data_IF_033102438593
#
_entry.id   IF_033102438593
#
_cell.length_a   1.000
_cell.length_b   1.000
_cell.length_c   1.000
_cell.angle_alpha   90.00
_cell.angle_beta   90.00
_cell.angle_gamma   90.00
#
_symmetry.space_group_name_H-M   'P 1'
#
loop_
_entity.id
_entity.type
_entity.pdbx_description
1 polymer ?
#
# COMPACT_ATOMS: atom_id res chain seq x y z
N UNK A 1 -6.62 22.85 -31.12
CA UNK A 1 -6.33 23.33 -29.75
C UNK A 1 -7.04 22.65 -28.94
N UNK A 2 -5.92 22.61 -27.76
CA UNK A 2 -6.51 22.03 -26.88
C UNK A 2 -7.22 23.01 -26.13
N UNK A 3 -8.45 22.61 -25.34
CA UNK A 3 -8.75 24.05 -24.45
C UNK A 3 -8.37 23.65 -23.06
N UNK A 4 -8.22 24.78 -22.58
CA UNK A 4 -7.50 25.21 -20.89
C UNK A 4 -8.58 26.01 -19.85
N UNK A 5 -8.70 25.24 -19.37
CA UNK A 5 -9.56 25.84 -18.06
C UNK A 5 -8.66 26.20 -16.74
N UNK A 6 -9.43 27.12 -16.17
CA UNK A 6 -8.69 27.54 -14.67
C UNK A 6 -8.52 26.92 -13.69
N UNK A 7 -7.49 26.06 -12.94
CA UNK A 7 -7.91 25.38 -11.70
C UNK A 7 -7.57 26.68 -10.61
N UNK A 8 -7.99 26.91 -9.37
CA UNK A 8 -7.54 27.46 -8.53
C UNK A 8 -7.21 26.80 -6.79
N UNK A 9 -6.22 26.23 -6.57
CA UNK A 9 -6.22 25.78 -4.87
C UNK A 9 -5.75 26.90 -4.44
N UNK A 10 -7.17 27.11 -3.57
CA UNK A 10 -7.86 28.45 -3.17
C UNK A 10 -6.57 28.26 -0.98
N UNK A 11 -6.40 27.10 -0.75
CA UNK A 11 -5.68 26.79 0.54
C UNK A 11 -4.49 27.46 0.09
N UNK A 12 -3.50 26.95 -1.07
CA UNK A 12 -2.12 27.51 -1.01
C UNK A 12 -2.15 28.80 -2.32
N UNK A 13 -3.47 29.23 -2.69
CA UNK A 13 -3.21 30.78 -3.32
C UNK A 13 -2.89 30.42 -4.56
N UNK A 14 -2.59 29.01 -5.28
CA UNK A 14 -2.31 28.87 -6.64
C UNK A 14 -3.25 28.75 -7.45
N UNK A 15 -2.77 28.99 -8.70
CA UNK A 15 -3.89 28.96 -10.14
C UNK A 15 -2.65 28.72 -10.72
N UNK A 16 -3.74 27.74 -11.78
CA UNK A 16 -2.59 26.98 -12.70
C UNK A 16 -3.37 26.64 -14.08
N UNK A 17 -2.88 26.51 -14.90
CA UNK A 17 -3.94 26.28 -16.52
C UNK A 17 -3.83 24.81 -16.47
N UNK A 18 -4.81 24.27 -17.01
CA UNK A 18 -5.46 22.50 -16.89
C UNK A 18 -5.91 22.10 -18.00
N UNK A 19 -5.34 21.30 -18.98
CA UNK A 19 -6.13 21.04 -20.06
C UNK A 19 -7.61 20.32 -20.18
N UNK A 20 -8.68 20.07 -20.94
CA UNK A 20 -9.59 19.69 -21.04
C UNK A 20 -9.50 18.00 -20.93
N UNK A 21 -9.67 17.12 -19.60
CA UNK A 21 -9.75 15.79 -19.71
C UNK A 21 -8.69 15.27 -18.62
N UNK A 22 -7.69 16.51 -18.25
CA UNK A 22 -6.47 16.37 -17.81
C UNK A 22 -6.97 16.05 -16.26
N UNK A 23 -6.36 14.81 -14.81
CA UNK A 23 -6.03 14.65 -13.92
C UNK A 23 -5.71 15.91 -12.97
N UNK A 24 -6.51 15.76 -12.18
CA UNK A 24 -6.17 16.93 -10.95
C UNK A 24 -5.60 16.38 -10.22
N UNK A 25 -5.16 15.26 -9.57
CA UNK A 25 -3.50 15.22 -9.38
C UNK A 25 -2.37 15.49 -10.42
N UNK A 26 -2.56 15.18 -11.57
CA UNK A 26 -1.30 15.78 -12.39
C UNK A 26 -1.46 17.36 -12.29
N UNK A 27 -1.94 18.25 -12.47
CA UNK A 27 -2.43 19.56 -12.17
C UNK A 27 -1.53 19.92 -10.98
N UNK A 28 -2.01 19.40 -9.83
CA UNK A 28 -1.95 19.51 -8.22
C UNK A 28 -0.32 19.14 -8.23
N UNK A 29 0.51 18.43 -8.78
CA UNK A 29 1.88 17.93 -8.39
C UNK A 29 2.28 19.18 -9.77
N UNK A 30 2.34 19.59 -10.80
CA UNK A 30 2.75 20.62 -11.55
C UNK A 30 2.80 21.83 -10.85
N UNK A 31 1.82 22.07 -10.51
CA UNK A 31 1.29 23.04 -9.96
C UNK A 31 2.01 23.62 -8.49
N UNK A 32 2.86 22.28 -7.86
CA UNK A 32 3.28 22.05 -6.61
C UNK A 32 1.98 22.42 -5.61
N UNK A 33 0.98 22.18 -5.53
CA UNK A 33 0.04 22.42 -4.55
C UNK A 33 0.17 21.32 -3.55
N UNK A 34 -0.31 21.56 -2.24
CA UNK A 34 0.17 20.90 -0.99
C UNK A 34 -1.18 20.30 -0.69
N UNK A 35 -1.17 19.89 -1.60
CA UNK A 35 -2.45 18.02 -1.33
C UNK A 35 -1.73 17.01 -1.39
N UNK A 36 -2.53 16.01 -0.43
CA UNK A 36 -1.35 14.93 0.13
C UNK A 36 -1.82 13.89 -1.03
N UNK A 37 -0.84 13.26 -1.21
CA UNK A 37 -1.53 11.73 -2.00
C UNK A 37 -1.11 10.53 -1.50
N UNK A 38 -1.55 9.48 -1.14
CA UNK A 38 -0.99 8.53 -1.27
C UNK A 38 -1.25 7.48 -2.36
N UNK A 39 -2.44 6.85 -2.31
CA UNK A 39 -2.38 5.56 -2.78
C UNK A 39 -2.53 5.32 -4.91
N UNK A 40 -3.08 6.94 -4.86
CA UNK A 40 -3.02 7.13 -6.37
C UNK A 40 -4.02 6.38 -7.16
N UNK A 41 -5.08 5.91 -6.35
CA UNK A 41 -5.91 5.17 -6.99
C UNK A 41 -7.47 4.62 -6.46
N UNK A 42 -7.55 5.77 -5.85
CA UNK A 42 -8.78 6.04 -5.29
C UNK A 42 -9.51 5.52 -3.73
N UNK A 43 -8.55 5.17 -3.69
CA UNK A 43 -8.82 3.70 -1.78
C UNK A 43 -8.49 4.36 -0.85
N UNK A 44 -7.39 5.07 -0.51
CA UNK A 44 -7.26 5.55 0.60
C UNK A 44 -7.93 6.73 1.17
N UNK A 45 -8.24 7.79 0.50
CA UNK A 45 -9.29 9.36 0.37
C UNK A 45 -8.19 10.34 0.76
N UNK A 46 -6.89 9.81 0.75
CA UNK A 46 -5.55 10.82 1.19
C UNK A 46 -6.00 12.22 0.35
N UNK A 47 -6.27 12.02 -0.56
CA UNK A 47 -6.10 13.26 -1.77
C UNK A 47 -7.51 14.17 -1.64
N UNK A 48 -8.55 13.44 -0.70
CA UNK A 48 -9.84 14.17 -0.65
C UNK A 48 -9.76 15.34 -0.52
N UNK A 49 -10.63 16.42 -1.35
CA UNK A 49 -10.30 18.19 -1.43
C UNK A 49 -11.22 18.57 -1.12
N UNK A 50 -12.20 19.73 -0.76
CA UNK A 50 -13.08 20.43 -1.10
C UNK A 50 -13.24 21.19 -2.15
N UNK A 51 -14.48 20.85 -3.17
CA UNK A 51 -14.89 21.81 -4.13
C UNK A 51 -15.19 22.80 -3.22
N UNK A 52 -14.77 24.02 -3.98
CA UNK A 52 -15.25 25.56 -3.36
C UNK A 52 -16.50 25.93 -4.61
N UNK A 53 -16.34 25.79 -5.79
CA UNK A 53 -16.73 26.10 -6.76
C UNK A 53 -16.42 25.00 -8.09
N UNK A 54 -17.34 25.15 -9.32
CA UNK A 54 -17.68 24.29 -10.64
C UNK A 54 -17.27 22.87 -10.19
N UNK A 55 -18.12 22.55 -9.37
CA UNK A 55 -18.40 20.97 -9.52
C UNK A 55 -18.78 20.26 -10.77
N UNK A 56 -19.68 21.02 -11.59
CA UNK A 56 -20.57 20.36 -13.00
C UNK A 56 -19.21 20.48 -13.58
N UNK A 57 -18.06 21.25 -13.32
CA UNK A 57 -16.56 21.63 -14.28
C UNK A 57 -15.91 20.31 -14.19
N UNK A 58 -16.07 18.72 -13.30
CA UNK A 58 -15.62 17.37 -13.03
C UNK A 58 -15.89 16.45 -13.72
N UNK A 59 -15.41 15.85 -14.12
CA UNK A 59 -15.59 14.06 -14.61
C UNK A 59 -16.45 13.49 -13.90
N UNK A 60 -17.75 12.85 -13.90
CA UNK A 60 -18.22 12.11 -13.01
C UNK A 60 -17.77 11.09 -12.22
N UNK A 61 -18.44 11.22 -11.36
CA UNK A 61 -18.39 10.48 -9.78
C UNK A 61 -18.23 8.94 -10.23
N UNK A 62 -17.08 8.10 -10.05
CA UNK A 62 -16.66 6.70 -9.87
C UNK A 62 -17.80 5.85 -8.74
N UNK A 63 -18.44 5.27 -8.47
CA UNK A 63 -18.48 4.17 -7.76
C UNK A 63 -17.68 3.89 -6.14
N UNK A 64 -16.32 4.05 -7.48
CA UNK A 64 -15.15 3.73 -5.98
C UNK A 64 -14.66 4.87 -5.36
N UNK A 65 -15.12 5.86 -5.79
CA UNK A 65 -14.42 7.77 -5.17
C UNK A 65 -16.27 7.85 -4.43
N UNK A 66 -17.07 7.19 -4.64
CA UNK A 66 -17.85 7.60 -3.30
C UNK A 66 -17.80 6.97 -2.68
N UNK A 67 -17.57 5.46 -2.54
CA UNK A 67 -17.31 4.52 -1.04
C UNK A 67 -16.24 4.94 -0.55
N UNK A 68 -15.14 5.34 -0.97
CA UNK A 68 -14.01 5.64 -0.22
C UNK A 68 -14.29 7.05 0.61
N UNK A 69 -14.72 8.12 0.23
CA UNK A 69 -15.30 9.30 0.79
C UNK A 69 -15.91 9.00 1.33
N UNK A 70 -17.27 8.04 1.46
CA UNK A 70 -18.19 8.16 2.60
C UNK A 70 -17.68 7.45 3.46
N UNK A 71 -16.79 6.34 3.56
CA UNK A 71 -16.35 5.42 4.33
C UNK A 71 -14.54 6.21 5.02
N UNK A 72 -14.46 7.51 4.50
CA UNK A 72 -13.72 8.22 5.42
C UNK A 72 -14.26 9.17 5.95
N UNK A 73 -15.64 9.18 6.02
CA UNK A 73 -16.45 10.50 6.60
C UNK A 73 -16.75 11.76 6.36
N UNK A 74 -16.83 11.55 4.80
CA UNK A 74 -16.68 12.82 3.74
C UNK A 74 -18.03 12.66 3.31
N UNK A 75 -18.07 13.85 2.71
CA UNK A 75 -19.64 13.99 1.96
C UNK A 75 -19.08 13.84 0.13
N UNK A 76 -19.64 13.15 -0.42
CA UNK A 76 -19.44 13.21 -1.67
C UNK A 76 -19.49 14.40 -2.46
N UNK A 77 -20.76 15.08 -2.24
CA UNK A 77 -21.08 16.33 -2.99
C UNK A 77 -20.33 17.57 -2.51
N UNK A 78 -19.32 17.68 -1.13
CA UNK A 78 -18.43 18.23 -1.20
C UNK A 78 -16.85 18.07 -1.31
N UNK A 79 -16.77 16.81 -1.59
CA UNK A 79 -16.01 16.25 -1.89
C UNK A 79 -15.07 15.51 -2.91
N UNK A 80 -14.11 15.49 -3.53
CA UNK A 80 -13.68 14.95 -4.57
C UNK A 80 -12.11 14.18 -4.28
N UNK A 81 -12.12 13.04 -4.64
CA UNK A 81 -10.99 12.67 -5.07
C UNK A 81 -10.01 13.04 -6.04
N UNK A 82 -8.85 13.72 -6.07
CA UNK A 82 -8.18 14.55 -6.99
C UNK A 82 -7.28 13.28 -7.57
N UNK A 83 -7.31 12.40 -7.39
CA UNK A 83 -6.56 11.10 -7.83
C UNK A 83 -7.63 10.28 -8.83
N UNK A 84 -8.80 10.59 -8.89
CA UNK A 84 -9.96 10.08 -9.84
C UNK A 84 -10.86 10.92 -10.60
N UNK A 85 -10.70 12.43 -10.40
CA UNK A 85 -11.19 13.52 -11.19
C UNK A 85 -10.07 14.06 -12.37
N UNK A 86 -11.18 14.50 -13.29
CA UNK A 86 -10.41 15.05 -14.33
C UNK A 86 -11.14 16.73 -14.77
N UNK A 87 -10.15 17.27 -15.20
CA UNK A 87 -10.76 18.42 -15.24
C UNK A 87 -11.80 18.71 -16.57
N UNK A 88 -12.85 19.64 -16.89
CA UNK A 88 -13.58 19.86 -17.71
C UNK A 88 -14.23 21.12 -17.88
N UNK A 89 -13.83 22.25 -17.36
CA UNK A 89 -13.89 23.52 -16.82
C UNK A 89 -13.37 24.06 -15.76
N UNK A 90 -13.57 25.13 -15.46
CA UNK A 90 -13.09 25.98 -14.13
C UNK A 90 -13.46 25.49 -13.03
N UNK A 91 -12.62 25.77 -12.02
CA UNK A 91 -12.54 24.84 -10.80
C UNK A 91 -12.16 25.32 -9.39
N UNK A 92 -12.55 25.83 -8.65
CA UNK A 92 -11.87 26.44 -7.48
C UNK A 92 -12.40 25.11 -6.30
N UNK A 93 -10.86 24.61 -5.87
CA UNK A 93 -10.65 23.54 -4.40
C UNK A 93 -10.63 24.51 -3.59
N UNK A 94 -10.67 23.74 -2.38
CA UNK A 94 -10.79 24.24 -0.86
C UNK A 94 -9.27 23.36 0.07
N UNK A 95 -9.83 23.03 0.97
CA UNK A 95 -9.00 22.37 1.54
C UNK A 95 -8.70 21.06 1.53
N UNK A 96 -7.46 20.14 1.42
CA UNK A 96 -7.46 18.69 1.25
C UNK A 96 -7.95 18.43 3.00
N UNK A 97 -8.92 17.22 3.40
CA UNK A 97 -9.32 17.01 4.46
C UNK A 97 -8.41 16.06 5.19
N UNK A 98 -7.06 15.38 4.59
CA UNK A 98 -5.79 15.40 5.48
C UNK A 98 -4.56 16.38 5.01
N UNK A 99 -3.61 16.74 6.28
CA UNK A 99 -2.51 17.30 6.07
C UNK A 99 -1.19 16.04 5.73
N UNK A 100 -0.57 16.59 4.96
CA UNK A 100 0.74 15.32 4.79
C UNK A 100 1.62 16.34 4.99
N UNK A 101 2.94 16.48 5.85
CA UNK A 101 3.97 16.92 5.94
C UNK A 101 5.07 16.24 5.42
N UNK A 102 5.94 17.34 4.24
CA UNK A 102 6.47 16.97 3.12
C UNK A 102 6.37 16.15 1.74
N UNK A 103 6.29 17.13 0.83
CA UNK A 103 5.94 16.82 -0.54
C UNK A 103 7.80 16.37 -0.86
N UNK A 104 8.27 15.29 -0.35
CA UNK A 104 10.06 14.80 -1.16
C UNK A 104 9.58 14.88 -2.64
N UNK A 105 10.27 15.50 -3.32
CA UNK A 105 10.38 15.23 -4.80
C UNK A 105 10.50 13.54 -4.83
N UNK A 106 9.81 12.55 -5.28
CA UNK A 106 9.54 11.49 -5.80
C UNK A 106 10.09 11.08 -7.03
N UNK A 107 10.44 9.74 -7.54
CA UNK A 107 11.55 9.49 -8.59
C UNK A 107 10.30 8.98 -9.82
N UNK A 108 10.73 9.75 -11.29
CA UNK A 108 9.90 8.88 -11.74
C UNK A 108 11.35 7.85 -12.42
N UNK A 109 11.20 6.55 -13.02
CA UNK A 109 11.70 5.63 -13.31
C UNK A 109 11.29 4.39 -14.04
N UNK A 110 12.40 4.20 -15.41
CA UNK A 110 12.15 3.26 -16.01
C UNK A 110 12.55 1.78 -15.48
N UNK A 111 12.00 0.62 -15.02
CA UNK A 111 11.85 -0.72 -14.40
C UNK A 111 11.86 -1.76 -15.43
N UNK A 112 12.70 -2.49 -15.57
CA UNK A 112 12.81 -3.33 -16.21
C UNK A 112 12.54 -4.91 -15.25
N UNK A 113 11.72 -5.62 -15.96
CA UNK A 113 11.64 -6.97 -15.25
C UNK A 113 13.34 -7.65 -15.50
N UNK A 114 13.31 -8.21 -14.34
CA UNK A 114 14.62 -9.11 -14.21
C UNK A 114 14.34 -10.53 -14.10
N UNK A 115 13.50 -10.57 -13.29
CA UNK A 115 13.20 -12.39 -12.74
C UNK A 115 11.29 -12.31 -12.34
N UNK A 116 10.81 -13.62 -12.86
CA UNK A 116 9.56 -13.38 -12.64
C UNK A 116 9.13 -14.96 -12.05
N UNK A 117 8.95 -14.97 -10.99
CA UNK A 117 8.64 -16.03 -9.60
C UNK A 117 7.14 -16.56 -9.43
N UNK A 118 6.76 -17.61 -10.05
CA UNK A 118 5.12 -17.88 -9.79
C UNK A 118 5.53 -18.86 -8.11
N UNK A 119 4.55 -18.02 -7.19
CA UNK A 119 4.44 -18.62 -5.84
C UNK A 119 3.39 -19.39 -5.42
N UNK A 120 2.38 -18.90 -6.26
CA UNK A 120 0.65 -19.70 -5.56
C UNK A 120 0.52 -19.56 -7.60
N UNK A 121 -0.83 -20.43 -7.76
CA UNK A 121 -1.69 -20.07 -9.12
C UNK A 121 -1.79 -18.39 -9.46
N UNK A 122 -2.02 -17.73 -8.80
CA UNK A 122 -2.45 -16.57 -8.61
C UNK A 122 -1.94 -15.32 -8.47
N UNK A 123 -0.11 -15.99 -7.15
CA UNK A 123 0.62 -15.07 -6.67
C UNK A 123 1.61 -15.16 -7.27
N UNK A 124 2.94 -14.16 -7.66
CA UNK A 124 3.87 -14.31 -8.13
C UNK A 124 4.89 -12.94 -7.31
N UNK A 125 6.17 -12.96 -7.56
CA UNK A 125 7.03 -12.26 -7.07
C UNK A 125 7.40 -11.86 -8.44
N UNK A 126 7.94 -10.52 -8.60
CA UNK A 126 8.69 -10.03 -9.38
C UNK A 126 9.69 -9.28 -8.99
N UNK A 127 10.98 -9.36 -9.55
CA UNK A 127 12.19 -8.58 -9.87
C UNK A 127 12.53 -7.57 -10.57
N UNK A 128 12.19 -5.81 -10.30
CA UNK A 128 12.75 -5.06 -11.59
C UNK A 128 14.28 -4.57 -10.92
N UNK A 129 14.59 -4.35 -12.46
CA UNK A 129 16.01 -3.47 -12.24
C UNK A 129 15.51 -2.02 -12.61
N UNK A 130 16.07 -1.40 -12.31
CA UNK A 130 16.08 0.49 -12.49
C UNK A 130 17.08 0.32 -13.51
N UNK A 131 16.57 1.09 -14.63
CA UNK A 131 17.85 1.32 -15.96
C UNK A 131 18.58 2.45 -15.51
N UNK A 132 18.27 3.24 -14.56
CA UNK A 132 19.09 4.41 -14.54
C UNK A 132 18.41 5.19 -13.09
N UNK A 133 19.38 5.55 -12.49
CA UNK A 133 19.31 6.07 -10.96
C UNK A 133 19.32 5.23 -10.07
N UNK A 134 18.87 5.28 -8.37
CA UNK A 134 19.11 4.53 -7.51
C UNK A 134 17.93 5.02 -6.64
N UNK A 135 17.19 4.24 -6.33
CA UNK A 135 15.72 3.71 -5.11
C UNK A 135 16.08 3.61 -3.85
N UNK A 136 16.40 4.84 -2.89
CA UNK A 136 16.45 4.80 -1.54
C UNK A 136 14.66 4.62 -0.95
N UNK A 137 14.70 3.62 -0.55
CA UNK A 137 13.17 3.52 0.05
C UNK A 137 13.57 3.04 1.65
N UNK A 138 12.75 2.87 2.46
CA UNK A 138 12.02 2.76 3.64
C UNK A 138 11.33 0.97 3.61
N UNK A 139 11.91 0.61 4.61
CA UNK A 139 10.93 -0.97 4.69
C UNK A 139 9.72 -0.66 4.68
N UNK A 140 9.05 -1.12 4.17
CA UNK A 140 7.05 -1.33 4.10
C UNK A 140 6.86 -0.36 2.83
N UNK A 141 7.44 0.71 2.59
CA UNK A 141 7.05 1.63 1.42
C UNK A 141 6.48 1.06 -0.05
N UNK A 142 5.80 1.56 -0.99
CA UNK A 142 5.46 0.88 -2.07
C UNK A 142 5.89 1.57 -3.39
N UNK A 143 5.69 1.31 -4.50
CA UNK A 143 6.03 1.75 -5.91
C UNK A 143 4.62 2.16 -6.30
N UNK A 144 4.46 2.74 -7.03
CA UNK A 144 3.44 3.36 -7.92
C UNK A 144 3.38 2.88 -9.62
N UNK A 145 2.96 1.98 -10.15
CA UNK A 145 3.68 1.16 -11.57
C UNK A 145 2.32 1.69 -12.57
N UNK A 146 2.75 2.94 -13.37
CA UNK A 146 2.13 3.60 -14.75
C UNK A 146 1.32 2.05 -15.43
N UNK A 147 0.73 1.83 -15.42
CA UNK A 147 -0.08 0.70 -16.34
C UNK A 147 -0.50 1.16 -17.48
N UNK A 148 -0.27 0.61 -18.61
CA UNK A 148 -0.93 1.38 -19.76
C UNK A 148 -2.56 0.56 -19.93
N UNK A 149 -3.15 1.56 -19.94
CA UNK A 149 -4.84 1.30 -20.05
C UNK A 149 -5.28 1.47 -21.88
N UNK A 150 -6.02 1.44 -22.35
CA UNK A 150 -6.53 2.05 -23.51
C UNK A 150 -6.72 3.02 -24.00
N UNK A 151 -7.32 3.99 -23.56
CA UNK A 151 -7.26 5.30 -23.21
C UNK A 151 -6.12 6.40 -22.31
N UNK A 152 -5.85 5.57 -21.88
CA UNK A 152 -5.02 6.21 -20.37
C UNK A 152 -4.12 5.54 -19.54
N UNK A 153 -2.96 5.90 -19.17
CA UNK A 153 -2.18 5.26 -17.84
C UNK A 153 -2.85 5.16 -16.57
N UNK A 154 -3.03 3.91 -15.98
CA UNK A 154 -3.73 3.39 -14.76
C UNK A 154 -2.23 3.60 -13.64
N UNK A 155 -3.12 3.98 -13.13
CA UNK A 155 -1.63 3.84 -11.25
C UNK A 155 -2.31 3.41 -10.61
N UNK A 156 -1.12 2.01 -10.22
CA UNK A 156 -1.56 1.24 -8.93
C UNK A 156 0.00 1.20 -8.11
N UNK A 157 -0.73 1.20 -6.83
CA UNK A 157 0.52 0.42 -5.79
C UNK A 157 0.66 -0.70 -5.26
N UNK A 158 2.22 -0.90 -5.70
CA UNK A 158 2.52 -2.07 -5.33
C UNK A 158 3.98 -2.30 -4.04
N UNK A 159 3.32 -2.38 -3.15
CA UNK A 159 4.79 -2.42 -1.67
C UNK A 159 5.79 -3.54 -2.31
N UNK A 160 7.07 -2.66 -1.94
CA UNK A 160 8.29 -3.45 -1.86
C UNK A 160 8.15 -4.35 -1.24
N UNK A 161 8.82 -5.49 -1.40
CA UNK A 161 8.67 -6.65 -0.69
C UNK A 161 10.68 -7.24 -0.47
N UNK A 162 11.49 -6.43 -1.49
CA UNK A 162 12.74 -6.64 -1.02
C UNK A 162 13.38 -5.93 -0.08
N UNK A 163 14.51 -6.44 0.46
CA UNK A 163 15.24 -5.25 1.22
C UNK A 163 15.58 -4.15 0.66
N UNK A 164 16.16 -3.24 1.56
CA UNK A 164 16.28 -1.94 1.10
C UNK A 164 18.12 -2.01 0.52
N UNK A 165 18.74 -2.78 0.64
CA UNK A 165 20.14 -2.24 0.61
C UNK A 165 20.70 -2.35 -0.99
N UNK A 166 19.87 -3.02 -1.70
CA UNK A 166 19.62 -2.86 -3.35
C UNK A 166 19.11 -1.89 -3.76
N UNK A 167 19.65 -1.07 -4.29
CA UNK A 167 19.14 0.43 -4.44
C UNK A 167 19.12 0.40 -6.17
N UNK A 168 19.28 -0.47 -6.96
CA UNK A 168 19.28 -0.96 -8.26
C UNK A 168 17.84 -1.94 -8.72
N UNK A 169 17.63 -2.56 -7.96
CA UNK A 169 16.53 -3.43 -7.89
C UNK A 169 15.28 -3.10 -6.88
N UNK A 170 14.32 -3.79 -6.99
CA UNK A 170 13.37 -3.93 -5.87
C UNK A 170 12.31 -5.11 -6.64
N UNK A 171 11.76 -5.39 -5.30
CA UNK A 171 10.38 -6.75 -5.45
C UNK A 171 9.40 -6.18 -5.41
N UNK A 172 8.24 -6.72 -5.63
CA UNK A 172 6.88 -6.72 -5.82
C UNK A 172 6.59 -8.16 -5.19
N UNK A 173 5.42 -8.72 -4.34
CA UNK A 173 4.48 -9.61 -4.35
C UNK A 173 3.03 -9.52 -4.94
N UNK A 174 2.43 -9.95 -6.00
CA UNK A 174 1.73 -9.68 -6.67
C UNK A 174 0.28 -10.54 -7.05
N UNK A 175 -0.92 -10.28 -6.41
CA UNK A 175 -2.26 -11.05 -6.18
C UNK A 175 -3.00 -10.84 -7.53
N UNK A 176 -3.02 -11.72 -8.71
CA UNK A 176 -4.10 -11.45 -9.91
C UNK A 176 -5.45 -11.70 -8.98
N UNK A 177 -6.05 -10.79 -9.21
CA UNK A 177 -7.34 -10.12 -9.27
C UNK A 177 -8.19 -10.91 -10.15
N UNK A 178 -9.53 -11.80 -10.02
CA UNK A 178 -9.95 -12.23 -11.16
C UNK A 178 -10.63 -10.78 -11.78
N UNK A 179 -10.91 -10.41 -13.05
CA UNK A 179 -11.34 -9.31 -13.60
C UNK A 179 -10.68 -8.17 -13.36
N UNK A 180 -8.97 -8.24 -12.44
CA UNK A 180 -8.56 -6.90 -12.43
C UNK A 180 -7.25 -6.24 -13.29
N UNK A 181 -7.67 -5.02 -14.09
CA UNK A 181 -6.87 -5.02 -15.43
C UNK A 181 -5.50 -4.95 -14.80
N UNK A 182 -4.95 -4.03 -14.01
CA UNK A 182 -3.20 -4.07 -13.74
C UNK A 182 -2.85 -4.94 -12.88
N UNK A 183 -3.80 -6.14 -11.75
CA UNK A 183 -2.90 -7.21 -11.34
C UNK A 183 -2.70 -8.20 -12.48
N UNK A 184 -3.44 -8.09 -13.33
CA UNK A 184 -3.21 -9.32 -14.31
C UNK A 184 -2.12 -8.53 -15.78
N UNK A 185 -2.20 -7.62 -15.89
CA UNK A 185 -1.16 -6.95 -16.66
C UNK A 185 0.09 -7.43 -15.87
N UNK A 186 0.22 -7.15 -14.61
CA UNK A 186 1.23 -7.28 -13.90
C UNK A 186 1.71 -8.39 -14.43
N UNK A 187 1.31 -9.38 -14.20
CA UNK A 187 1.41 -10.86 -14.05
C UNK A 187 1.78 -11.56 -15.57
N UNK A 188 1.46 -10.13 -16.21
CA UNK A 188 1.70 -10.96 -18.07
C UNK A 188 3.31 -10.39 -18.19
N UNK A 189 3.71 -9.37 -17.61
CA UNK A 189 4.85 -8.90 -17.66
C UNK A 189 6.17 -10.03 -17.59
N UNK A 190 6.94 -10.00 -18.29
CA UNK A 190 8.08 -11.38 -18.65
C UNK A 190 9.77 -10.52 -18.41
N UNK A 191 10.47 -11.13 -18.47
CA UNK A 191 12.07 -10.37 -17.74
C UNK A 191 12.39 -10.08 -19.42
N UNK A 192 12.75 -8.72 -19.15
CA UNK A 192 13.45 -7.78 -20.67
C UNK A 192 11.94 -6.62 -21.00
N UNK A 193 10.75 -7.50 -20.46
CA UNK A 193 9.74 -5.70 -20.28
C UNK A 193 10.06 -5.08 -19.54
N UNK A 194 9.62 -3.40 -19.90
CA UNK A 194 9.86 -2.48 -18.90
C UNK A 194 8.84 -1.85 -18.66
N UNK A 195 8.54 -0.77 -17.17
CA UNK A 195 7.22 -0.33 -17.29
C UNK A 195 8.14 1.01 -16.59
N UNK A 196 7.12 1.98 -16.22
CA UNK A 196 7.29 3.24 -15.61
C UNK A 196 6.79 3.27 -14.01
N UNK A 197 7.42 3.55 -13.45
CA UNK A 197 7.28 3.80 -11.96
C UNK A 197 8.05 4.69 -11.17
N UNK A 198 7.08 5.20 -10.17
CA UNK A 198 6.76 6.52 -9.52
C UNK A 198 7.00 6.03 -7.98
N UNK A 199 7.79 6.52 -6.94
CA UNK A 199 8.03 6.18 -5.52
C UNK A 199 9.43 6.57 -4.51
N UNK A 200 9.70 6.22 -3.75
CA UNK A 200 8.90 5.42 -3.14
C UNK A 200 8.02 6.10 -1.99
N UNK A 201 6.68 5.65 -1.79
CA UNK A 201 5.67 6.36 -1.36
C UNK A 201 5.34 5.14 -0.08
N UNK A 202 4.40 6.03 1.19
CA UNK A 202 3.86 5.58 1.92
C UNK A 202 4.97 5.83 3.04
N UNK A 203 3.68 5.77 4.62
CA UNK A 203 4.38 6.08 5.86
C UNK A 203 3.86 4.51 6.47
N UNK A 204 3.98 3.93 6.02
CA UNK A 204 3.91 1.86 6.86
C UNK A 204 5.26 1.64 6.74
N UNK A 205 5.97 2.14 7.76
CA UNK A 205 7.38 1.94 7.96
C UNK A 205 7.79 1.66 9.42
N UNK A 206 9.01 0.89 9.93
CA UNK A 206 9.33 0.99 10.87
C UNK A 206 9.20 2.12 11.66
N UNK A 207 9.02 2.30 13.20
CA UNK A 207 9.38 2.97 13.82
C UNK A 207 10.58 3.42 14.42
N UNK A 208 11.16 5.01 13.84
CA UNK A 208 12.39 4.97 14.38
C UNK A 208 12.64 4.84 15.83
N UNK A 209 14.28 4.06 15.97
CA UNK A 209 14.87 4.15 17.67
C UNK A 209 14.03 3.35 18.35
N UNK A 210 12.64 2.73 18.25
CA UNK A 210 12.11 1.96 19.18
C UNK A 210 12.78 0.36 19.06
N UNK A 211 12.86 -0.20 20.59
CA UNK A 211 13.77 -1.39 21.22
C UNK A 211 12.53 -2.47 21.45
N UNK A 212 11.17 -1.96 21.59
CA UNK A 212 9.53 -2.51 21.81
C UNK A 212 9.95 -4.05 20.86
N UNK A 213 9.55 -5.30 21.40
CA UNK A 213 9.10 -6.16 20.39
C UNK A 213 8.59 -6.26 19.52
N UNK A 214 8.40 -6.99 18.81
CA UNK A 214 7.54 -6.59 17.34
C UNK A 214 6.47 -8.11 17.07
N UNK A 215 5.13 -7.49 16.87
CA UNK A 215 4.12 -8.29 16.29
C UNK A 215 3.59 -7.52 14.56
N UNK A 216 3.60 -8.43 13.91
CA UNK A 216 3.46 -8.36 12.46
C UNK A 216 2.26 -8.98 11.94
N UNK A 217 1.09 -8.46 11.75
CA UNK A 217 0.29 -9.01 10.87
C UNK A 217 -0.42 -8.90 9.39
N UNK A 218 -0.09 -10.11 8.65
CA UNK A 218 -0.44 -9.82 7.52
C UNK A 218 -1.48 -11.06 6.95
N UNK A 219 -2.18 -10.63 5.84
CA UNK A 219 -2.94 -11.63 5.13
C UNK A 219 -2.87 -11.55 3.74
N UNK A 220 -2.73 -12.85 2.55
CA UNK A 220 -2.74 -12.79 1.50
C UNK A 220 -1.02 -11.58 1.01
N UNK A 221 -1.42 -10.89 0.26
CA UNK A 221 -0.25 -10.19 -0.17
C UNK A 221 0.39 -9.30 0.65
N UNK A 222 -0.85 -9.06 1.56
CA UNK A 222 -0.37 -7.96 2.66
C UNK A 222 0.64 -8.51 3.37
N UNK A 223 1.69 -9.57 3.23
CA UNK A 223 2.97 -10.28 3.56
C UNK A 223 4.05 -9.22 2.17
N UNK A 224 3.78 -8.59 1.76
CA UNK A 224 4.82 -8.06 0.54
C UNK A 224 5.38 -6.85 1.87
N UNK A 225 5.21 -5.93 2.17
CA UNK A 225 5.67 -4.70 2.89
C UNK A 225 6.33 -5.62 4.25
N UNK A 226 5.93 -6.46 4.54
CA UNK A 226 6.14 -7.64 6.00
C UNK A 226 7.11 -7.92 5.90
N UNK A 227 7.52 -8.77 4.24
CA UNK A 227 8.87 -9.09 4.07
C UNK A 227 10.27 -8.16 3.98
N UNK A 228 9.54 -7.03 3.39
CA UNK A 228 10.50 -6.08 3.21
C UNK A 228 11.24 -6.05 4.74
N UNK A 229 10.15 -5.41 5.68
CA UNK A 229 10.65 -5.25 7.07
C UNK A 229 11.37 -6.25 7.54
N UNK A 230 10.88 -7.55 7.87
CA UNK A 230 11.47 -8.64 8.55
C UNK A 230 13.02 -9.14 8.07
N UNK A 231 13.22 -8.79 6.56
CA UNK A 231 14.50 -8.95 6.09
C UNK A 231 15.27 -7.85 6.98
N UNK A 232 15.13 -6.62 6.79
CA UNK A 232 15.57 -5.10 7.73
C UNK A 232 15.82 -5.45 8.73
N UNK A 233 15.13 -6.19 9.92
CA UNK A 233 14.93 -6.03 11.15
C UNK A 233 15.96 -7.55 11.61
N UNK A 234 15.59 -8.47 10.66
CA UNK A 234 16.79 -9.61 10.70
C UNK A 234 18.36 -9.72 10.55
N UNK A 235 18.25 -8.69 9.21
CA UNK A 235 19.46 -8.18 9.12
C UNK A 235 20.83 -7.53 9.92
N UNK A 236 19.72 -7.05 10.89
CA UNK A 236 20.81 -6.32 12.04
C UNK A 236 20.89 -7.43 13.53
N UNK A 237 22.18 -7.40 13.99
CA UNK A 237 22.04 -7.70 15.11
C UNK A 237 21.31 -7.22 16.76
N UNK A 238 19.91 -7.84 16.26
CA UNK A 238 18.66 -7.11 17.39
C UNK A 238 18.57 -7.86 18.48
N UNK A 239 18.29 -7.47 19.79
CA UNK A 239 17.39 -8.10 20.83
C UNK A 239 16.12 -8.42 20.50
N UNK A 240 15.30 -7.74 19.52
CA UNK A 240 14.10 -7.91 19.86
C UNK A 240 13.46 -9.04 19.86
N UNK A 241 11.86 -9.76 19.89
CA UNK A 241 11.22 -10.90 19.48
C UNK A 241 10.75 -9.97 18.64
N UNK A 242 10.60 -10.96 17.21
CA UNK A 242 9.71 -10.83 16.21
C UNK A 242 8.76 -11.57 16.38
N UNK A 243 6.93 -11.71 15.91
CA UNK A 243 6.18 -12.34 15.82
C UNK A 243 5.15 -12.07 14.54
N UNK A 244 5.51 -12.76 13.86
CA UNK A 244 4.15 -13.09 12.72
C UNK A 244 3.17 -13.80 12.09
N UNK A 245 1.98 -12.98 12.28
CA UNK A 245 0.51 -13.75 12.12
C UNK A 245 0.45 -13.72 10.68
N UNK A 246 0.42 -14.67 9.54
CA UNK A 246 0.34 -14.67 8.39
C UNK A 246 -1.08 -15.74 8.06
N UNK A 247 -1.97 -15.14 7.82
CA UNK A 247 -3.15 -15.39 7.26
C UNK A 247 -3.47 -15.74 5.86
N UNK A 248 -4.28 -16.92 5.52
CA UNK A 248 -4.14 -17.36 4.24
C UNK A 248 -5.78 -18.31 4.31
N UNK A 249 -6.50 -18.08 3.25
CA UNK A 249 -7.77 -18.92 2.72
C UNK A 249 -7.42 -20.69 2.87
N UNK A 250 -6.42 -21.01 1.82
CA UNK A 250 -6.44 -22.48 1.64
C UNK A 250 -5.10 -22.88 1.38
N UNK A 251 -4.49 -23.92 1.21
CA UNK A 251 -3.66 -24.46 1.28
C UNK A 251 -3.06 -24.16 -0.22
N UNK A 252 -3.55 -23.63 -1.38
CA UNK A 252 -3.22 -23.54 -2.50
C UNK A 252 -2.96 -21.98 -2.21
N UNK A 253 -3.21 -21.25 -1.53
CA UNK A 253 -2.79 -19.88 -1.30
C UNK A 253 -1.19 -20.07 -0.37
N UNK A 254 -0.76 -21.44 0.30
CA UNK A 254 0.48 -21.16 0.90
C UNK A 254 1.36 -20.58 -0.51
N UNK A 255 2.55 -19.84 -0.08
CA UNK A 255 3.45 -19.22 -0.44
C UNK A 255 4.70 -18.57 0.79
N UNK A 256 6.05 -18.40 0.54
CA UNK A 256 6.79 -18.35 1.43
C UNK A 256 7.15 -19.37 2.73
N UNK A 257 6.88 -19.99 2.73
CA UNK A 257 6.14 -21.04 3.73
C UNK A 257 8.10 -21.32 4.19
N UNK A 258 8.90 -21.77 2.79
CA UNK A 258 10.11 -21.99 2.80
C UNK A 258 10.92 -20.89 3.49
N UNK A 259 10.77 -19.69 3.08
CA UNK A 259 11.47 -18.38 3.26
C UNK A 259 11.26 -18.23 4.88
N UNK A 260 10.43 -18.74 5.24
CA UNK A 260 9.78 -17.74 6.59
C UNK A 260 10.16 -19.19 7.55
N UNK A 261 10.65 -20.66 7.37
CA UNK A 261 11.24 -21.45 7.79
C UNK A 261 12.16 -21.77 8.14
N UNK A 262 13.48 -20.82 7.08
CA UNK A 262 14.47 -20.69 7.27
C UNK A 262 14.92 -19.43 7.98
N UNK A 263 14.49 -18.59 7.90
CA UNK A 263 14.67 -17.77 8.74
C UNK A 263 14.32 -17.53 10.08
N UNK A 264 13.48 -18.43 10.51
CA UNK A 264 13.08 -19.30 11.82
C UNK A 264 14.15 -19.93 12.32
N UNK A 265 14.58 -20.72 11.47
CA UNK A 265 16.20 -21.65 11.88
C UNK A 265 17.18 -20.45 11.89
N UNK A 266 17.60 -19.58 11.01
CA UNK A 266 19.10 -18.94 11.33
C UNK A 266 18.51 -17.77 12.59
N UNK A 267 16.72 -17.47 13.18
CA UNK A 267 17.05 -16.78 14.50
C UNK A 267 15.90 -16.53 15.47
N UNK A 268 16.51 -17.27 16.09
CA UNK A 268 15.79 -18.04 17.15
C UNK A 268 14.48 -16.88 18.16
N UNK A 269 15.03 -15.92 17.95
CA UNK A 269 13.64 -14.45 18.14
C UNK A 269 13.10 -14.23 17.28
N UNK A 270 12.42 -15.15 15.96
CA UNK A 270 11.91 -14.55 15.04
C UNK A 270 10.24 -16.32 15.24
N UNK A 271 9.31 -15.52 15.32
CA UNK A 271 8.28 -16.79 15.81
C UNK A 271 7.46 -16.35 14.30
N UNK A 272 7.38 -17.19 13.35
CA UNK A 272 6.12 -16.67 12.36
C UNK A 272 5.26 -17.88 12.58
N UNK A 273 3.95 -17.66 12.28
CA UNK A 273 2.46 -18.11 12.57
C UNK A 273 1.85 -18.11 10.98
N UNK A 274 1.53 -19.22 10.66
CA UNK A 274 0.57 -19.68 9.44
C UNK A 274 -0.46 -19.87 9.90
N UNK A 275 -1.72 -19.10 9.27
CA UNK A 275 -2.91 -19.66 9.51
C UNK A 275 -3.95 -19.73 8.89
N UNK A 276 -4.91 -20.75 8.11
CA UNK A 276 -5.65 -20.99 7.28
C UNK A 276 -7.32 -20.51 7.69
N UNK A 277 -7.51 -19.57 7.13
CA UNK A 277 -9.34 -19.65 7.69
C UNK A 277 -10.26 -20.39 7.07
N UNK A 278 -10.30 -21.13 5.75
CA UNK A 278 -10.94 -21.93 4.96
C UNK A 278 -10.28 -23.35 4.01
N UNK A 279 -9.40 -23.88 5.40
CA UNK A 279 -8.69 -25.04 4.39
C UNK A 279 -9.60 -26.29 4.05
N UNK A 280 -8.99 -26.98 3.22
CA UNK A 280 -9.53 -28.43 3.27
C UNK A 280 -9.03 -29.29 4.41
N UNK A 281 -10.11 -29.56 4.77
CA UNK A 281 -10.22 -30.43 6.03
C UNK A 281 -9.04 -31.79 6.21
N UNK A 282 -8.99 -32.32 5.15
CA UNK A 282 -7.56 -33.43 5.06
C UNK A 282 -6.64 -32.73 4.54
N UNK A 283 -6.39 -31.57 4.29
CA UNK A 283 -5.38 -31.21 3.21
C UNK A 283 -3.92 -29.83 4.18
N UNK A 284 -4.70 -29.65 5.62
CA UNK A 284 -3.86 -28.95 6.42
C UNK A 284 -3.99 -29.72 7.78
N UNK A 285 -2.65 -29.71 8.16
CA UNK A 285 -2.84 -29.92 9.86
C UNK A 285 -2.06 -28.98 10.79
N UNK A 286 -2.19 -27.75 10.04
CA UNK A 286 -1.44 -26.17 10.93
C UNK A 286 -2.95 -26.09 11.19
N UNK A 287 -2.43 -24.31 11.81
CA UNK A 287 -3.97 -23.46 12.63
C UNK A 287 -4.73 -23.09 11.81
N UNK A 288 -5.86 -23.47 12.21
CA UNK A 288 -7.61 -23.14 11.52
C UNK A 288 -8.18 -21.86 12.41
N UNK A 289 -8.74 -20.92 11.28
CA UNK A 289 -9.46 -19.41 12.12
C UNK A 289 -8.54 -18.11 11.41
N UNK A 290 -8.70 -17.16 12.06
CA UNK A 290 -8.23 -15.79 11.07
C UNK A 290 -7.20 -15.44 12.02
N UNK A 291 -6.48 -14.42 11.53
CA UNK A 291 -5.21 -14.06 12.49
C UNK A 291 -5.62 -13.35 13.44
N UNK A 292 -6.85 -12.84 13.92
CA UNK A 292 -7.34 -12.13 14.95
C UNK A 292 -7.76 -12.82 15.81
N UNK A 293 -7.81 -14.55 15.37
CA UNK A 293 -8.09 -15.40 16.88
C UNK A 293 -6.44 -15.53 17.35
N UNK A 294 -5.63 -15.60 17.01
CA UNK A 294 -4.32 -15.55 17.18
C UNK A 294 -3.93 -14.34 18.20
N UNK A 295 -4.35 -13.31 17.98
CA UNK A 295 -4.18 -11.99 18.90
C UNK A 295 -5.11 -12.10 20.24
N UNK A 296 -6.59 -12.40 19.62
CA UNK A 296 -7.04 -13.44 21.28
C UNK A 296 -6.32 -13.84 22.09
N UNK A 297 -5.48 -14.95 21.29
CA UNK A 297 -5.83 -16.04 22.13
C UNK A 297 -3.78 -16.55 22.56
N UNK A 298 -3.00 -15.27 21.50
CA UNK A 298 -1.63 -15.49 21.94
C UNK A 298 -0.63 -14.07 22.23
N UNK A 299 -1.86 -12.45 22.42
CA UNK A 299 -1.40 -11.57 22.37
C UNK A 299 -1.79 -11.52 23.74
N UNK A 300 -0.88 -11.37 24.79
CA UNK A 300 -1.05 -11.33 26.21
C UNK A 300 -1.19 -9.38 26.46
N UNK A 301 -2.04 -9.25 27.53
CA UNK A 301 -2.34 -7.90 28.07
C UNK A 301 -0.49 -7.18 28.25
N UNK A 302 -0.52 -7.72 29.03
CA UNK A 302 0.89 -7.44 29.90
C UNK A 302 2.09 -7.21 28.96
N UNK A 303 2.19 -8.15 27.85
CA UNK A 303 3.03 -7.66 26.94
C UNK A 303 3.03 -6.61 25.30
N UNK A 304 2.00 -5.93 25.55
CA UNK A 304 1.08 -4.88 24.09
C UNK A 304 1.99 -3.65 24.67
N UNK A 305 2.62 -2.96 26.16
CA UNK A 305 2.96 -2.18 26.47
C UNK A 305 4.72 -2.39 25.76
N UNK A 306 4.96 -2.83 26.07
CA UNK A 306 6.46 -3.17 25.39
C UNK A 306 6.57 -3.72 23.28
N UNK A 307 5.14 -3.67 22.81
CA UNK A 307 5.00 -4.19 21.60
C UNK A 307 5.27 -3.07 20.60
N UNK A 308 5.46 -3.01 19.36
CA UNK A 308 5.07 -2.30 18.20
C UNK A 308 4.44 -2.99 17.32
N UNK A 309 3.22 -2.88 16.92
CA UNK A 309 2.33 -3.93 16.12
C UNK A 309 1.95 -2.95 14.33
N UNK A 310 2.37 -4.10 13.31
CA UNK A 310 2.24 -3.39 12.03
C UNK A 310 1.41 -4.55 11.14
N UNK A 311 0.43 -4.02 10.56
CA UNK A 311 -0.58 -4.62 10.06
C UNK A 311 -0.89 -4.17 8.93
N UNK A 312 -1.38 -5.26 7.50
CA UNK A 312 -1.14 -5.12 6.23
C UNK A 312 -2.07 -6.01 5.49
N UNK A 313 -2.98 -5.53 4.97
CA UNK A 313 -4.01 -6.54 4.32
C UNK A 313 -5.43 -6.07 4.26
N UNK A 314 -6.71 -7.35 4.05
CA UNK A 314 -7.76 -6.26 3.80
C UNK A 314 -8.38 -5.50 4.61
N UNK A 315 -8.67 -4.65 4.80
CA UNK A 315 -9.53 -3.85 5.57
C UNK A 315 -10.39 -4.00 6.65
N UNK A 316 -11.26 -5.20 6.71
CA UNK A 316 -11.82 -5.96 7.53
C UNK A 316 -10.89 -6.37 8.53
N UNK A 317 -9.66 -7.02 7.89
CA UNK A 317 -9.05 -7.43 9.23
C UNK A 317 -7.72 -6.40 10.22
N UNK A 318 -7.63 -5.50 9.20
CA UNK A 318 -6.90 -4.47 9.87
C UNK A 318 -7.79 -3.95 10.90
N UNK A 319 -9.43 -3.65 10.80
CA UNK A 319 -10.21 -2.88 11.41
C UNK A 319 -9.85 -3.43 12.64
N UNK A 320 -10.74 -4.95 12.76
CA UNK A 320 -10.62 -6.14 13.57
C UNK A 320 -9.22 -6.29 14.56
N UNK A 321 -8.17 -6.24 13.76
CA UNK A 321 -7.33 -6.61 14.55
C UNK A 321 -6.60 -5.68 15.72
N UNK A 322 -6.70 -3.92 14.87
CA UNK A 322 -6.46 -2.82 16.17
C UNK A 322 -7.77 -2.83 16.93
N UNK A 323 -8.84 -3.32 16.77
CA UNK A 323 -9.58 -3.11 18.16
C UNK A 323 -9.73 -4.02 19.00
N UNK A 324 -8.88 -5.08 18.56
CA UNK A 324 -8.55 -6.29 19.33
C UNK A 324 -7.23 -5.76 20.66
N UNK A 325 -6.38 -5.43 19.43
CA UNK A 325 -4.61 -4.43 19.76
C UNK A 325 -5.21 -3.93 21.21
N UNK A 326 -5.94 -2.69 20.62
CA UNK A 326 -6.63 -1.76 21.66
C UNK A 326 -7.04 -2.06 22.68
N UNK A 327 -7.80 -3.18 22.66
CA UNK A 327 -9.00 -3.44 24.15
C UNK A 327 -7.95 -4.42 24.47
N UNK A 328 -6.86 -4.85 24.50
CA UNK A 328 -6.02 -5.63 25.53
C UNK A 328 -4.64 -4.31 26.22
N UNK A 329 -5.08 -2.86 25.56
CA UNK A 329 -4.68 -1.77 25.97
C UNK A 329 -2.96 -1.06 25.56
N UNK A 330 -3.25 -1.59 23.77
CA UNK A 330 -1.95 -1.14 23.21
C UNK A 330 -2.62 0.11 23.02
N UNK A 331 -1.55 1.25 23.03
CA UNK A 331 -1.84 2.82 22.02
C UNK A 331 -2.00 2.53 20.54
N UNK A 332 -2.72 3.81 20.59
CA UNK A 332 -2.76 4.00 18.76
C UNK A 332 -1.39 3.92 18.12
N UNK A 333 -0.18 4.43 18.95
CA UNK A 333 0.88 5.05 18.06
C UNK A 333 2.05 3.91 18.24
N UNK A 334 1.66 2.72 18.79
CA UNK A 334 2.00 1.26 18.74
C UNK A 334 1.87 0.90 17.20
N UNK A 335 0.62 1.34 16.64
CA UNK A 335 -0.33 0.50 15.90
C UNK A 335 0.17 1.28 14.80
N UNK A 336 0.88 0.74 13.34
CA UNK A 336 1.13 0.99 12.38
C UNK A 336 0.17 -0.15 11.13
N UNK A 337 0.10 0.39 10.29
CA UNK A 337 -1.03 -0.24 9.17
C UNK A 337 -1.08 0.52 7.78
N UNK A 338 -1.19 -0.42 6.96
CA UNK A 338 -1.27 -0.36 5.11
C UNK A 338 -2.62 -0.95 5.02
N UNK A 339 -3.68 -0.87 4.48
CA UNK A 339 -4.77 -0.92 3.82
C UNK A 339 -4.46 -1.65 2.18
N UNK A 340 -4.69 -2.78 2.09
CA UNK A 340 -4.96 -3.34 0.77
C UNK A 340 -6.27 -3.48 -0.09
N UNK A 341 -6.59 -2.36 -0.95
CA UNK A 341 -7.97 -2.37 -1.58
C UNK A 341 -8.45 -3.04 -3.02
#
# INVERSE_FOLDING_TARGET
>A
MRTIHRVTFQQDGITCDAEEGQWLYDVCEAAGASVPFACKAGACGTCATQIVQGEESLGPQRAREIRTLESNGLDPKRYRLLCLADVHGPLTLGASAKTQQGAASLGLFKARVEEYRPLTLTVCEQRFAIESGKIKFCPGQYMIFHVPGLDKVIRRSYSISSHPSDRTHFEICVRAVSGGFCSNFIHRLRPGDSIEVEGPYGDFRLADGSQRDILMIATGTGIAPIKSMLLSLLGHAGSRRIRLFFGLRNVSDLFYTKLLSDLRESHPRFEPTIILSQPDPMGWRGLRGRVTDLIHEQVAADQVSNTDAYLCGGRPMIEEAKRLLINKGMKVDQIRHENFF
#
